data_IF_185205310045
#
_entry.id   IF_185205310045
#
_cell.length_a   1.000
_cell.length_b   1.000
_cell.length_c   1.000
_cell.angle_alpha   90.00
_cell.angle_beta   90.00
_cell.angle_gamma   90.00
#
_symmetry.space_group_name_H-M   'P 1'
#
loop_
_entity.id
_entity.type
_entity.pdbx_description
1 polymer ?
#
# COMPACT_ATOMS: atom_id res chain seq x y z
N UNK A 1 24.19 1.87 -24.91
CA UNK A 1 22.77 2.48 -24.51
C UNK A 1 21.92 1.93 -23.74
N UNK A 2 21.95 2.29 -22.38
CA UNK A 2 20.78 1.74 -21.37
C UNK A 2 19.36 2.24 -21.36
N UNK A 3 18.42 1.26 -21.82
CA UNK A 3 17.21 2.01 -21.07
C UNK A 3 16.70 2.51 -20.25
N UNK A 4 16.05 3.33 -19.60
CA UNK A 4 15.62 4.12 -18.47
C UNK A 4 15.38 2.54 -17.43
N UNK A 5 15.70 2.31 -16.87
CA UNK A 5 14.99 1.53 -15.62
C UNK A 5 13.78 1.42 -15.64
N UNK A 6 13.02 0.10 -15.17
CA UNK A 6 11.66 0.13 -15.34
C UNK A 6 11.81 -1.04 -14.87
N UNK A 7 10.12 -1.42 -13.92
CA UNK A 7 9.96 -2.57 -13.27
C UNK A 7 8.29 -2.81 -13.06
N UNK A 8 7.61 -3.69 -13.20
CA UNK A 8 6.53 -4.53 -12.90
C UNK A 8 5.79 -3.69 -12.28
N UNK A 9 4.41 -3.16 -11.76
CA UNK A 9 4.14 -2.47 -10.87
C UNK A 9 3.85 -3.54 -9.69
N UNK A 10 4.00 -4.51 -9.99
CA UNK A 10 3.12 -5.64 -8.81
C UNK A 10 4.51 -5.76 -8.25
N UNK A 11 5.64 -6.22 -8.88
CA UNK A 11 7.04 -6.06 -7.93
C UNK A 11 7.50 -5.14 -7.37
N UNK A 12 7.08 -3.84 -8.06
CA UNK A 12 7.90 -2.22 -7.25
C UNK A 12 6.78 -2.03 -6.02
N UNK A 13 6.01 -2.59 -6.17
CA UNK A 13 4.61 -2.07 -4.96
C UNK A 13 5.37 -2.95 -3.78
N UNK A 14 5.64 -4.39 -3.99
CA UNK A 14 6.19 -5.11 -2.93
C UNK A 14 7.58 -4.74 -2.46
N UNK A 15 8.41 -4.36 -3.66
CA UNK A 15 10.10 -3.84 -3.30
C UNK A 15 10.19 -2.59 -2.14
N UNK A 16 8.95 -1.61 -2.58
CA UNK A 16 8.90 -0.51 -1.81
C UNK A 16 8.33 -0.78 -0.40
N UNK A 17 7.90 -1.71 -0.31
CA UNK A 17 7.11 -1.95 0.84
C UNK A 17 5.64 -1.57 1.09
N UNK A 18 4.60 -1.36 -0.17
CA UNK A 18 3.32 -0.64 0.13
C UNK A 18 2.54 -1.83 0.48
N UNK A 19 2.66 -3.01 0.33
CA UNK A 19 2.15 -4.00 0.35
C UNK A 19 3.35 -5.18 1.13
N UNK A 20 2.08 -6.31 1.65
CA UNK A 20 3.88 -7.21 2.50
C UNK A 20 3.87 -7.94 1.29
N UNK A 21 3.08 -8.50 0.43
CA UNK A 21 3.44 -9.76 -0.74
C UNK A 21 3.17 -8.50 -2.03
N UNK A 22 3.70 -9.76 -2.95
CA UNK A 22 3.75 -9.19 -4.65
C UNK A 22 2.14 -9.85 -4.94
N UNK A 23 1.63 -11.37 -4.50
CA UNK A 23 0.79 -11.42 -4.61
C UNK A 23 -0.69 -10.38 -3.47
N UNK A 24 -0.58 -9.62 -2.53
CA UNK A 24 -1.31 -8.69 -2.51
C UNK A 24 -1.34 -7.53 -3.32
N UNK A 25 -0.35 -7.20 -3.61
CA UNK A 25 0.11 -5.99 -4.68
C UNK A 25 -0.66 -6.17 -6.14
N UNK A 26 -0.81 -7.98 -6.69
CA UNK A 26 -1.42 -8.08 -7.61
C UNK A 26 -2.87 -7.99 -7.45
N UNK A 27 -3.39 -8.69 -6.21
CA UNK A 27 -4.63 -8.08 -5.71
C UNK A 27 -5.12 -6.81 -6.40
N UNK A 28 -4.03 -6.02 -5.32
CA UNK A 28 -4.84 -4.47 -5.40
C UNK A 28 -5.05 -4.11 -7.20
N UNK A 29 -4.25 -4.33 -8.25
CA UNK A 29 -4.29 -3.59 -9.11
C UNK A 29 -5.40 -4.76 -9.83
N UNK A 30 -5.79 -5.76 -9.05
CA UNK A 30 -7.04 -6.37 -10.41
C UNK A 30 -8.59 -5.51 -9.17
N UNK A 31 -8.41 -5.29 -8.09
CA UNK A 31 -9.56 -4.56 -7.36
C UNK A 31 -9.49 -2.94 -7.93
N UNK A 32 -8.93 -2.54 -8.61
CA UNK A 32 -8.90 -1.21 -9.24
C UNK A 32 -8.15 -0.30 -7.81
N UNK A 33 -6.89 -0.87 -6.77
CA UNK A 33 -6.97 0.26 -6.32
C UNK A 33 -5.44 0.98 -6.18
N UNK A 34 -5.14 0.79 -7.56
CA UNK A 34 -3.72 0.90 -8.30
C UNK A 34 -3.99 1.77 -9.29
N UNK A 35 -3.70 3.02 -9.70
CA UNK A 35 -4.18 3.85 -10.88
C UNK A 35 -2.79 4.51 -11.03
N UNK A 36 -3.19 4.97 -12.27
CA UNK A 36 -2.01 5.79 -12.96
C UNK A 36 -2.76 6.65 -13.86
N UNK A 37 -2.28 8.06 -13.52
CA UNK A 37 -3.41 8.93 -14.42
C UNK A 37 -4.65 9.24 -14.22
N UNK A 38 -5.05 8.69 -13.09
CA UNK A 38 -6.75 8.08 -12.99
C UNK A 38 -7.27 6.64 -13.34
N UNK A 39 -6.63 6.02 -14.50
CA UNK A 39 -6.98 5.11 -14.76
C UNK A 39 -6.26 3.82 -14.22
N UNK A 40 -7.07 2.54 -13.82
CA UNK A 40 -7.14 1.16 -13.24
C UNK A 40 -5.66 0.39 -13.91
N UNK A 41 -4.68 0.13 -13.51
CA UNK A 41 -3.56 -0.95 -14.14
C UNK A 41 -3.45 -2.04 -14.04
N UNK A 42 -2.95 -3.15 -15.43
CA UNK A 42 -2.54 -4.24 -14.87
C UNK A 42 -1.35 -4.61 -14.02
N UNK A 43 -1.37 -5.72 -13.45
CA UNK A 43 -0.15 -5.85 -11.93
C UNK A 43 1.37 -5.92 -13.29
N UNK A 44 1.34 -6.23 -14.53
CA UNK A 44 2.51 -6.22 -15.37
C UNK A 44 2.49 -4.72 -16.06
N UNK A 45 2.29 -3.96 -15.54
CA UNK A 45 2.33 -2.92 -16.49
C UNK A 45 3.88 -2.55 -15.69
N UNK A 46 4.60 -1.47 -16.47
CA UNK A 46 5.98 -1.57 -16.38
C UNK A 46 5.46 0.19 -15.81
N UNK A 47 6.79 0.39 -14.74
CA UNK A 47 6.64 1.72 -14.36
C UNK A 47 8.32 1.83 -14.31
N UNK A 48 8.24 3.74 -14.69
CA UNK A 48 9.81 4.04 -14.52
C UNK A 48 9.92 5.02 -13.59
N UNK A 49 11.08 5.83 -13.37
CA UNK A 49 11.02 6.88 -12.58
C UNK A 49 10.60 8.29 -13.08
N UNK A 50 10.09 9.00 -12.20
CA UNK A 50 8.97 9.89 -12.43
C UNK A 50 7.32 9.49 -12.51
N UNK A 51 7.12 8.20 -12.80
CA UNK A 51 6.27 7.61 -12.82
C UNK A 51 5.01 8.26 -11.47
N UNK A 52 4.07 8.57 -11.02
CA UNK A 52 3.05 8.83 -10.03
C UNK A 52 1.85 8.14 -10.43
N UNK A 53 1.88 6.71 -8.90
CA UNK A 53 0.59 6.39 -8.62
C UNK A 53 0.03 6.92 -7.45
N UNK A 54 -1.33 6.56 -7.73
CA UNK A 54 -2.35 6.42 -6.49
C UNK A 54 -2.72 5.32 -6.23
N UNK A 55 -2.30 4.95 -4.83
CA UNK A 55 -2.32 3.42 -4.54
C UNK A 55 -3.27 3.46 -3.42
N UNK A 56 -4.21 2.43 -2.89
CA UNK A 56 -4.61 2.63 -1.29
C UNK A 56 -4.28 1.55 -0.73
N UNK A 57 -3.67 1.50 0.15
CA UNK A 57 -2.45 1.00 0.86
C UNK A 57 -3.08 1.19 2.27
N UNK A 58 -3.05 0.28 3.26
CA UNK A 58 -3.43 -0.02 4.61
C UNK A 58 -4.83 1.01 5.23
N UNK A 59 -5.21 1.03 4.59
CA UNK A 59 -6.75 1.91 4.01
C UNK A 59 -6.52 3.79 4.04
N UNK A 60 -5.33 4.11 3.46
CA UNK A 60 -4.36 5.42 3.36
C UNK A 60 -4.72 5.17 1.49
N UNK A 61 -5.25 6.16 0.64
CA UNK A 61 -5.35 6.71 -0.52
C UNK A 61 -4.01 7.46 -0.71
N UNK A 62 -3.11 6.81 -0.89
CA UNK A 62 -1.88 7.11 -1.29
C UNK A 62 -1.34 7.68 -2.25
N UNK A 63 -0.41 8.94 -2.85
CA UNK A 63 0.28 9.19 -4.05
C UNK A 63 1.67 9.43 -3.92
N UNK A 64 2.53 8.59 -4.47
CA UNK A 64 3.50 8.19 -4.50
C UNK A 64 3.79 8.02 -6.06
N UNK A 65 5.42 9.13 -5.80
CA UNK A 65 6.34 9.18 -7.35
C UNK A 65 7.49 8.03 -7.21
N UNK A 66 7.51 7.24 -8.54
CA UNK A 66 8.74 5.85 -8.53
C UNK A 66 9.83 6.72 -8.53
N UNK A 67 11.03 7.09 -7.69
CA UNK A 67 11.93 7.38 -7.89
C UNK A 67 13.60 6.68 -8.56
N UNK A 68 13.24 5.07 -8.06
CA UNK A 68 13.85 3.59 -8.59
C UNK A 68 12.89 2.97 -8.37
N UNK A 69 12.68 2.20 -10.02
CA UNK A 69 11.88 1.07 -10.30
C UNK A 69 12.77 -0.16 -10.28
N UNK A 70 12.86 -0.30 -8.53
CA UNK A 70 12.99 -1.70 -8.18
C UNK A 70 12.16 -2.96 -8.50
N UNK A 71 12.79 -3.90 -8.40
CA UNK A 71 12.32 -5.24 -8.43
C UNK A 71 12.34 -6.40 -7.16
N UNK A 72 13.19 -5.48 -6.66
CA UNK A 72 13.76 -6.51 -5.27
C UNK A 72 13.15 -5.73 -3.97
N UNK A 73 13.03 -6.28 -3.01
CA UNK A 73 12.51 -5.51 -1.64
C UNK A 73 13.56 -5.11 -0.62
N UNK A 74 13.42 -4.20 -0.60
CA UNK A 74 14.36 -3.25 0.28
C UNK A 74 14.30 -2.88 1.84
N UNK A 75 14.80 -2.95 2.46
CA UNK A 75 14.55 -2.13 3.71
C UNK A 75 13.92 -0.74 3.79
N UNK A 76 13.03 -0.86 4.90
CA UNK A 76 12.19 0.30 5.31
C UNK A 76 13.01 1.74 5.43
N UNK A 77 14.24 1.91 5.67
CA UNK A 77 15.76 2.74 5.04
C UNK A 77 15.66 2.92 4.40
N UNK A 78 15.49 1.98 3.17
CA UNK A 78 15.74 2.45 1.90
C UNK A 78 14.64 3.19 1.15
N UNK A 79 13.59 2.37 1.34
CA UNK A 79 12.46 2.95 0.48
C UNK A 79 12.48 4.57 0.05
N UNK A 80 12.69 5.89 1.15
CA UNK A 80 12.73 6.75 0.59
C UNK A 80 13.32 7.13 -0.99
N UNK A 81 14.37 6.42 -0.73
CA UNK A 81 14.92 6.18 -1.90
C UNK A 81 14.44 5.73 -3.29
N UNK A 82 13.80 4.98 -3.23
CA UNK A 82 13.24 4.42 -4.16
C UNK A 82 11.37 4.91 -4.32
N UNK A 83 10.83 5.75 -3.29
CA UNK A 83 9.46 6.58 -3.70
C UNK A 83 9.67 8.16 -2.90
N UNK A 84 8.93 8.51 -4.01
CA UNK A 84 8.44 9.94 -2.88
C UNK A 84 7.53 9.87 -2.70
N UNK A 85 7.03 10.00 -1.06
CA UNK A 85 5.45 10.40 -0.63
C UNK A 85 5.36 11.54 -0.95
N UNK A 86 3.72 12.25 -1.66
CA UNK A 86 3.19 12.90 -2.40
C UNK A 86 1.95 13.16 -1.20
N UNK A 87 1.63 12.30 -0.59
CA UNK A 87 0.40 12.03 0.47
C UNK A 87 -0.09 13.33 0.74
N UNK A 88 -1.38 13.81 0.81
CA UNK A 88 -1.40 15.07 1.85
C UNK A 88 -1.22 14.40 3.19
N UNK A 89 -0.99 15.26 4.35
CA UNK A 89 -0.83 14.95 5.58
C UNK A 89 -2.39 14.64 5.75
N UNK A 90 -3.29 15.18 5.32
CA UNK A 90 -5.13 15.03 5.81
C UNK A 90 -5.28 13.64 5.63
N UNK A 91 -4.78 12.94 4.21
CA UNK A 91 -5.34 11.47 4.08
C UNK A 91 -4.79 10.71 5.47
N UNK A 92 -3.36 10.81 5.79
CA UNK A 92 -3.45 9.81 7.08
C UNK A 92 -3.47 10.46 8.05
N UNK A 93 -3.83 11.09 8.16
CA UNK A 93 -4.96 11.28 9.89
C UNK A 93 -6.15 11.16 9.71
N UNK A 94 -7.16 11.27 8.53
CA UNK A 94 -8.48 10.71 8.18
C UNK A 94 -8.50 8.95 8.49
N UNK A 95 -7.70 8.76 7.53
CA UNK A 95 -7.39 6.90 7.81
C UNK A 95 -6.77 6.86 9.09
N UNK A 96 -6.00 7.67 10.11
CA UNK A 96 -6.52 6.82 11.62
C UNK A 96 -7.19 7.11 12.23
N UNK A 97 -7.98 8.61 12.15
CA UNK A 97 -9.40 8.97 12.57
C UNK A 97 -10.48 7.58 12.76
N UNK A 98 -9.85 7.67 11.28
CA UNK A 98 -11.42 5.97 11.04
C UNK A 98 -11.24 4.95 11.30
N UNK A 99 -9.49 4.47 11.50
CA UNK A 99 -8.94 3.35 12.21
C UNK A 99 -9.28 3.76 13.83
N UNK A 100 -9.41 4.79 14.22
CA UNK A 100 -9.39 4.77 15.90
C UNK A 100 -11.19 4.81 15.92
N UNK A 101 -11.86 5.15 15.43
CA UNK A 101 -13.22 5.23 15.72
C UNK A 101 -13.87 3.63 15.60
N UNK A 102 -13.22 2.94 14.30
CA UNK A 102 -13.14 1.36 14.44
C UNK A 102 -13.02 0.57 15.79
N UNK A 103 -11.29 1.08 16.12
CA UNK A 103 -11.17 0.14 17.25
C UNK A 103 -11.81 1.04 18.66
N UNK A 104 -12.86 1.99 18.73
CA UNK A 104 -13.63 2.45 19.58
C UNK A 104 -15.03 1.54 19.85
N UNK A 105 -15.46 1.00 18.81
CA UNK A 105 -16.54 0.75 18.40
C UNK A 105 -16.59 -0.68 19.55
N UNK A 106 -17.63 -0.58 20.14
CA UNK A 106 -17.81 -1.79 21.07
C UNK A 106 -17.75 -3.12 20.59
N UNK A 107 -16.71 -4.12 20.29
CA UNK A 107 -16.76 -5.10 20.08
C UNK A 107 -17.46 -6.26 20.81
N UNK A 108 -17.45 -5.89 21.78
CA UNK A 108 -18.25 -7.21 22.30
C UNK A 108 -18.79 -6.57 23.67
N UNK A 109 -20.09 -7.06 23.95
CA UNK A 109 -21.14 -6.64 24.53
C UNK A 109 -20.53 -6.82 26.28
N UNK A 110 -19.88 -7.96 26.15
CA UNK A 110 -19.92 -9.22 27.39
C UNK A 110 -18.39 -8.77 27.90
N UNK A 111 -17.88 -8.04 27.77
CA UNK A 111 -16.13 -7.75 28.17
C UNK A 111 -15.33 -8.82 28.16
N UNK A 112 -15.58 -10.27 27.48
CA UNK A 112 -14.76 -11.36 27.25
C UNK A 112 -14.03 -10.96 26.10
N UNK A 113 -12.81 -11.71 26.51
CA UNK A 113 -11.51 -11.77 26.14
C UNK A 113 -11.86 -12.29 24.61
N UNK A 114 -11.10 -11.48 23.32
CA UNK A 114 -11.53 -12.14 21.93
C UNK A 114 -11.06 -13.40 21.81
N UNK A 115 -12.10 -13.88 21.15
CA UNK A 115 -11.82 -15.09 20.81
C UNK A 115 -10.52 -15.68 19.80
N UNK A 116 -10.08 -16.84 19.25
CA UNK A 116 -8.74 -16.78 18.51
C UNK A 116 -9.39 -16.00 17.14
N UNK A 117 -10.32 -16.45 16.86
CA UNK A 117 -10.58 -16.10 15.24
C UNK A 117 -10.77 -14.28 15.17
N UNK A 118 -11.42 -13.67 16.56
CA UNK A 118 -11.04 -12.19 16.62
C UNK A 118 -9.64 -11.57 16.78
N UNK A 119 -8.56 -12.35 17.09
CA UNK A 119 -7.44 -11.92 17.67
C UNK A 119 -6.92 -12.14 16.21
N UNK A 120 -7.26 -13.02 14.99
CA UNK A 120 -7.03 -13.57 13.81
C UNK A 120 -7.35 -12.01 12.85
N UNK A 121 -8.58 -11.65 12.84
CA UNK A 121 -9.35 -10.63 12.33
C UNK A 121 -8.42 -9.27 12.54
N UNK A 122 -8.30 -8.82 14.21
CA UNK A 122 -7.52 -7.98 14.21
C UNK A 122 -6.00 -7.39 13.83
N UNK A 123 -5.29 -8.70 13.62
CA UNK A 123 -4.14 -8.93 13.30
C UNK A 123 -3.76 -8.78 11.94
N UNK A 124 -5.11 -9.09 11.08
CA UNK A 124 -5.17 -9.15 9.81
C UNK A 124 -5.63 -7.32 9.16
N UNK A 125 -5.95 -6.81 10.42
CA UNK A 125 -6.35 -5.49 9.97
C UNK A 125 -4.94 -4.71 10.17
N UNK A 126 -3.90 -4.87 10.87
CA UNK A 126 -2.64 -4.51 11.14
C UNK A 126 -1.90 -3.92 10.08
N UNK A 127 -2.17 -5.07 9.44
CA UNK A 127 -1.26 -4.91 8.38
C UNK A 127 -0.88 -3.76 7.23
#
# INVERSE_FOLDING_TARGET
MHSPPSARIDKWLWAVRLFRSRSAAIAACHAGHVKIAGARVKPAREIRPGDTLAVLAGGVQRTVRVRAAIEQRVGAAVVPECLEELTPLAEFERARMAHQQQATAPFHDGGGRPTKKQRRELDALEV
#
